data_IF_507526651875
#
_entry.id   IF_507526651875
#
_cell.length_a   1.000
_cell.length_b   1.000
_cell.length_c   1.000
_cell.angle_alpha   90.00
_cell.angle_beta   90.00
_cell.angle_gamma   90.00
#
_symmetry.space_group_name_H-M   'P 1'
#
loop_
_entity.id
_entity.type
_entity.pdbx_description
1 polymer ?
#
# COMPACT_ATOMS: atom_id res chain seq x y z
N UNK A 1 13.66 -19.50 19.58
CA UNK A 1 13.29 -18.99 18.85
C UNK A 1 11.60 -18.45 18.96
N UNK A 2 11.29 -17.58 19.84
CA UNK A 2 9.94 -17.36 20.79
C UNK A 2 9.25 -16.44 20.00
N UNK A 3 7.86 -17.14 19.10
CA UNK A 3 7.01 -16.57 19.31
C UNK A 3 6.63 -15.38 18.24
N UNK A 4 7.43 -15.74 16.53
CA UNK A 4 7.76 -14.23 15.68
C UNK A 4 6.34 -14.62 15.30
N UNK A 5 5.85 -13.35 14.65
CA UNK A 5 4.92 -13.14 13.72
C UNK A 5 5.11 -14.19 12.51
N UNK A 6 4.05 -14.36 11.23
CA UNK A 6 4.65 -14.88 10.10
C UNK A 6 5.30 -14.23 9.31
N UNK A 7 4.63 -12.79 9.08
CA UNK A 7 5.14 -12.10 8.53
C UNK A 7 6.56 -10.88 8.51
N UNK A 8 6.78 -11.43 10.10
CA UNK A 8 8.29 -11.04 10.51
C UNK A 8 9.46 -11.61 9.63
N UNK A 9 10.57 -10.48 9.50
CA UNK A 9 11.69 -9.94 8.77
C UNK A 9 12.80 -11.34 9.53
N UNK A 10 12.57 -11.72 10.34
CA UNK A 10 13.68 -12.46 10.71
C UNK A 10 13.85 -14.17 10.14
N UNK A 11 12.04 -14.72 9.35
CA UNK A 11 12.45 -15.41 8.79
C UNK A 11 12.83 -16.00 7.57
N UNK A 12 13.45 -14.52 6.65
CA UNK A 12 13.92 -15.00 5.51
C UNK A 12 15.26 -14.07 5.61
N UNK A 13 15.93 -13.98 6.76
CA UNK A 13 17.16 -13.85 7.05
C UNK A 13 18.35 -14.67 6.94
N UNK A 14 19.31 -14.77 6.66
CA UNK A 14 20.35 -16.17 6.74
C UNK A 14 21.91 -15.36 7.75
N UNK A 15 21.82 -16.36 8.62
CA UNK A 15 23.51 -16.02 9.42
C UNK A 15 24.77 -16.63 8.64
N UNK A 16 24.48 -16.99 7.53
CA UNK A 16 25.41 -16.95 6.81
C UNK A 16 26.38 -16.41 5.78
N UNK A 17 26.78 -15.27 6.72
CA UNK A 17 27.29 -13.65 5.67
C UNK A 17 28.80 -13.58 6.74
N UNK A 18 29.53 -12.95 5.37
CA UNK A 18 30.80 -12.60 5.99
C UNK A 18 30.97 -11.82 7.29
N UNK A 19 31.37 -12.02 8.15
CA UNK A 19 32.15 -11.27 9.33
C UNK A 19 33.12 -10.93 9.54
N UNK A 20 33.59 -9.87 9.68
CA UNK A 20 34.98 -9.45 10.69
C UNK A 20 35.29 -8.81 11.93
N UNK A 21 36.35 -8.56 12.26
CA UNK A 21 36.70 -8.01 13.32
C UNK A 21 37.17 -6.74 13.05
N UNK A 22 37.09 -5.75 14.33
CA UNK A 22 37.73 -4.50 14.21
C UNK A 22 38.94 -3.88 13.65
N UNK A 23 39.60 -5.21 14.18
CA UNK A 23 41.62 -5.24 13.39
C UNK A 23 42.02 -6.18 12.41
N UNK A 24 41.35 -6.52 11.83
CA UNK A 24 41.48 -7.36 10.73
C UNK A 24 41.80 -7.02 9.24
N UNK A 25 42.78 -6.81 8.78
CA UNK A 25 43.02 -6.49 7.49
C UNK A 25 42.72 -6.90 6.34
N UNK A 26 42.02 -5.89 5.49
CA UNK A 26 41.39 -6.32 4.10
C UNK A 26 42.09 -7.43 3.61
N UNK A 27 43.36 -7.77 2.92
CA UNK A 27 43.95 -8.56 2.65
C UNK A 27 43.61 -10.19 3.60
N UNK A 28 43.50 -10.05 4.64
CA UNK A 28 42.89 -11.67 5.57
C UNK A 28 41.19 -11.75 5.75
N UNK A 29 40.61 -10.39 5.20
CA UNK A 29 38.87 -10.93 4.62
C UNK A 29 38.90 -11.48 3.25
N UNK A 30 39.69 -10.66 2.33
CA UNK A 30 40.00 -10.88 1.17
C UNK A 30 40.48 -12.79 0.85
N UNK A 31 41.20 -13.06 1.66
CA UNK A 31 41.85 -14.27 1.54
C UNK A 31 40.56 -15.08 1.94
N UNK A 32 39.95 -14.78 3.20
CA UNK A 32 38.82 -15.58 3.67
C UNK A 32 37.81 -16.08 2.49
N UNK A 33 37.46 -14.40 2.76
CA UNK A 33 36.40 -15.04 1.40
C UNK A 33 36.39 -15.36 0.35
N UNK A 34 37.77 -16.03 -0.31
CA UNK A 34 38.18 -16.49 -1.62
C UNK A 34 38.17 -17.93 -1.07
N UNK A 35 38.35 -18.28 0.22
CA UNK A 35 38.62 -20.17 0.25
C UNK A 35 37.14 -20.53 0.98
N UNK A 36 35.98 -19.64 1.47
CA UNK A 36 35.03 -19.82 1.85
C UNK A 36 33.98 -18.95 1.29
N UNK A 37 33.97 -18.63 0.05
CA UNK A 37 32.86 -18.18 -0.46
C UNK A 37 31.92 -19.17 -0.81
N UNK A 38 31.13 -20.09 -0.89
CA UNK A 38 30.53 -21.46 -0.99
C UNK A 38 29.76 -21.31 0.07
N UNK A 39 30.28 -20.79 1.23
CA UNK A 39 29.73 -20.86 2.92
C UNK A 39 28.75 -19.93 3.21
N UNK A 40 28.92 -18.73 2.04
CA UNK A 40 28.05 -17.51 2.40
C UNK A 40 26.92 -17.32 1.24
N UNK A 41 25.38 -17.44 1.70
CA UNK A 41 24.36 -16.66 0.80
C UNK A 41 24.93 -15.71 0.45
N UNK A 42 25.53 -14.63 1.01
CA UNK A 42 25.20 -13.14 0.72
C UNK A 42 26.67 -12.81 0.70
N UNK A 43 27.49 -11.88 -0.26
CA UNK A 43 28.72 -11.56 -0.17
C UNK A 43 29.03 -9.87 -0.42
N UNK A 44 27.89 -9.57 -0.92
CA UNK A 44 27.46 -7.99 -1.20
C UNK A 44 28.39 -6.74 -0.06
N UNK A 45 27.98 -7.41 1.44
CA UNK A 45 28.62 -6.67 2.34
C UNK A 45 29.20 -7.80 3.51
N UNK A 46 30.18 -6.92 3.94
CA UNK A 46 31.04 -7.90 5.25
C UNK A 46 31.02 -7.12 6.63
N UNK A 47 30.53 -7.47 7.53
CA UNK A 47 29.47 -7.16 8.74
C UNK A 47 30.69 -7.08 10.10
N UNK A 48 31.02 -5.86 10.57
CA UNK A 48 31.98 -6.01 11.25
C UNK A 48 31.20 -5.91 12.16
N UNK A 49 31.84 -6.99 13.43
CA UNK A 49 31.61 -7.15 14.80
C UNK A 49 32.62 -6.69 16.24
N UNK A 50 32.56 -6.25 17.11
CA UNK A 50 33.36 -6.05 17.92
C UNK A 50 33.41 -7.09 18.98
N UNK A 51 34.27 -7.45 19.82
CA UNK A 51 34.63 -8.42 20.94
C UNK A 51 32.78 -8.99 21.95
N UNK A 52 32.45 -8.05 21.81
CA UNK A 52 31.05 -8.16 22.44
C UNK A 52 30.04 -8.87 21.32
N UNK A 53 29.97 -9.17 20.31
CA UNK A 53 29.53 -9.45 18.92
C UNK A 53 28.51 -8.63 19.04
N UNK A 54 28.75 -7.02 19.08
CA UNK A 54 27.69 -6.04 18.31
C UNK A 54 27.84 -5.86 17.33
N UNK A 55 27.26 -5.51 16.04
CA UNK A 55 27.65 -4.91 15.20
C UNK A 55 27.91 -3.18 14.62
N UNK A 56 29.32 -2.96 14.70
CA UNK A 56 29.83 -1.49 14.47
C UNK A 56 30.22 -1.05 13.45
N UNK A 57 30.43 -2.01 12.08
CA UNK A 57 30.30 -1.35 11.03
C UNK A 57 29.71 -2.45 9.84
N UNK A 58 30.07 -1.62 8.73
CA UNK A 58 29.80 -2.49 7.37
C UNK A 58 30.36 -1.96 6.27
N UNK A 59 30.89 -3.25 5.51
CA UNK A 59 31.90 -2.84 4.09
C UNK A 59 31.41 -3.61 3.54
N UNK A 60 30.80 -2.48 1.92
CA UNK A 60 31.22 -3.52 0.78
C UNK A 60 32.05 -4.01 -0.23
N UNK A 61 31.86 -5.27 -0.55
CA UNK A 61 33.37 -5.97 -1.19
C UNK A 61 33.77 -5.18 -2.43
N UNK A 62 32.82 -4.30 -2.72
CA UNK A 62 33.88 -3.31 -3.92
C UNK A 62 34.71 -2.53 -2.89
N UNK A 63 34.38 -2.33 -1.99
CA UNK A 63 35.50 -1.29 -1.40
C UNK A 63 36.70 -1.93 -0.54
N UNK A 64 36.35 -3.11 -0.41
CA UNK A 64 37.79 -4.37 0.00
C UNK A 64 38.98 -4.14 -1.46
N UNK A 65 38.16 -4.12 -2.70
CA UNK A 65 39.08 -4.16 -3.85
C UNK A 65 39.59 -2.70 -4.08
N UNK A 66 39.04 -1.47 -3.42
CA UNK A 66 39.77 -0.21 -3.57
C UNK A 66 40.60 0.07 -2.58
N UNK A 67 40.75 -0.82 -1.95
CA UNK A 67 41.90 -0.54 -0.49
C UNK A 67 42.87 -1.24 -0.55
N UNK A 68 44.11 -0.84 0.07
CA UNK A 68 45.48 -1.42 0.26
C UNK A 68 45.09 -2.59 1.26
N UNK A 69 45.69 -3.84 0.68
CA UNK A 69 45.12 -5.37 1.53
C UNK A 69 45.78 -4.59 3.42
N UNK A 70 47.14 -3.80 3.27
CA UNK A 70 47.45 -3.89 4.77
C UNK A 70 46.63 -2.95 5.52
N UNK A 71 45.38 -1.72 5.77
CA UNK A 71 44.59 -1.25 6.23
C UNK A 71 43.54 -2.37 6.99
N UNK A 72 43.79 -1.77 8.04
CA UNK A 72 42.41 -2.36 8.97
C UNK A 72 41.17 -2.03 8.72
N UNK A 73 40.20 -2.91 8.90
CA UNK A 73 38.41 -2.76 8.15
C UNK A 73 37.59 -1.73 9.12
N UNK A 74 38.37 -1.24 10.20
CA UNK A 74 37.76 -0.40 10.95
C UNK A 74 37.82 1.25 10.45
N UNK A 75 38.84 1.43 9.52
CA UNK A 75 39.16 2.60 9.17
C UNK A 75 38.57 2.93 7.40
N UNK A 76 37.77 1.56 7.14
CA UNK A 76 37.10 1.90 6.14
C UNK A 76 35.56 1.71 6.47
N UNK A 77 34.89 0.48 7.05
CA UNK A 77 34.12 0.65 7.26
C UNK A 77 32.97 1.91 7.63
N UNK A 78 31.80 2.14 7.03
CA UNK A 78 30.64 2.82 7.48
C UNK A 78 30.29 2.36 8.73
N UNK A 79 30.08 3.42 10.11
CA UNK A 79 29.41 3.24 11.16
C UNK A 79 27.76 3.59 11.23
N UNK A 80 27.45 4.26 10.31
CA UNK A 80 25.92 4.67 10.32
C UNK A 80 25.62 3.34 9.68
N UNK A 81 24.81 2.56 10.57
CA UNK A 81 24.39 1.20 10.07
C UNK A 81 22.80 1.16 10.18
N UNK A 82 22.60 1.37 8.91
CA UNK A 82 20.99 0.67 8.67
C UNK A 82 20.84 -0.63 8.71
N UNK A 83 19.62 -1.32 9.81
CA UNK A 83 19.44 -2.63 11.08
C UNK A 83 17.34 -2.44 10.62
N UNK A 84 16.97 -3.40 10.70
CA UNK A 84 16.05 -3.92 11.62
C UNK A 84 16.13 -4.59 12.45
N UNK A 85 14.91 -4.73 13.17
CA UNK A 85 14.90 -5.46 14.28
C UNK A 85 13.59 -7.07 13.95
N UNK A 86 14.45 -8.08 14.60
CA UNK A 86 13.79 -9.62 14.12
C UNK A 86 11.92 -9.10 13.81
N UNK A 87 11.34 -8.57 14.78
CA UNK A 87 10.04 -8.40 14.73
C UNK A 87 9.41 -7.29 13.43
N UNK A 88 10.21 -7.10 12.86
CA UNK A 88 9.62 -5.80 11.49
C UNK A 88 9.14 -6.41 10.83
N UNK A 89 7.87 -6.14 9.96
CA UNK A 89 7.43 -6.48 9.14
C UNK A 89 8.20 -6.76 7.51
N UNK A 90 8.20 -8.19 6.48
CA UNK A 90 9.33 -7.89 5.39
C UNK A 90 8.76 -6.84 4.58
N UNK A 91 7.99 -6.18 4.25
CA UNK A 91 7.80 -5.35 3.43
C UNK A 91 8.54 -4.05 3.82
N UNK A 92 8.08 -3.73 5.63
CA UNK A 92 8.57 -2.82 5.95
C UNK A 92 10.10 -2.15 5.92
N UNK A 93 10.57 -3.72 6.29
CA UNK A 93 12.42 -3.51 5.97
C UNK A 93 13.16 -3.55 4.65
N UNK A 94 11.96 -4.38 3.38
CA UNK A 94 12.13 -3.99 2.19
C UNK A 94 12.21 -2.29 1.76
N UNK A 95 11.23 -1.69 1.79
CA UNK A 95 11.06 -0.63 2.31
C UNK A 95 12.28 0.65 2.76
N UNK A 96 12.77 0.49 4.05
CA UNK A 96 13.83 0.53 4.35
C UNK A 96 15.36 0.47 3.48
N UNK A 97 15.12 -0.55 3.12
CA UNK A 97 16.41 -0.92 2.14
C UNK A 97 16.21 -0.19 0.77
N UNK A 98 15.57 0.14 -0.04
CA UNK A 98 15.20 0.54 -1.17
C UNK A 98 15.46 2.31 -0.84
N UNK A 99 14.57 2.80 0.70
CA UNK A 99 14.99 4.29 0.50
C UNK A 99 16.40 4.98 0.97
N UNK A 100 17.00 3.86 1.53
CA UNK A 100 18.78 4.11 1.68
C UNK A 100 19.88 3.45 0.54
N UNK A 101 18.61 2.87 -0.38
CA UNK A 101 19.67 2.15 -1.15
C UNK A 101 20.56 1.04 -0.50
N UNK A 102 20.53 0.15 -0.09
CA UNK A 102 21.01 -0.39 0.66
C UNK A 102 20.38 -2.03 -0.38
N UNK A 103 22.02 -2.83 -0.12
CA UNK A 103 21.24 -4.23 -1.20
C UNK A 103 20.83 -5.34 0.12
N UNK A 104 21.41 -5.55 1.42
CA UNK A 104 21.26 -6.70 2.45
C UNK A 104 20.82 -6.15 3.39
N UNK A 105 20.08 -6.01 4.53
CA UNK A 105 19.14 -5.50 5.34
C UNK A 105 20.02 -6.21 6.68
N UNK A 106 20.41 -5.82 7.56
CA UNK A 106 21.17 -6.44 8.53
C UNK A 106 20.08 -6.50 9.96
N UNK A 107 19.81 -7.62 10.32
CA UNK A 107 19.05 -7.95 11.35
C UNK A 107 19.22 -7.91 12.93
N UNK A 108 19.15 -6.89 13.76
CA UNK A 108 19.82 -6.96 14.71
C UNK A 108 18.71 -7.36 15.95
N UNK A 109 19.39 -7.57 16.90
CA UNK A 109 18.29 -7.42 18.97
C UNK A 109 19.67 -7.09 19.60
N UNK A 110 19.22 -6.14 20.54
CA UNK A 110 19.78 -5.75 21.56
C UNK A 110 21.55 -5.02 21.02
N UNK A 111 21.33 -4.99 19.58
CA UNK A 111 22.95 -4.56 18.85
C UNK A 111 23.71 -5.27 18.47
N UNK A 112 23.37 -6.30 18.56
CA UNK A 112 23.64 -8.32 18.31
C UNK A 112 23.33 -8.45 16.84
N UNK A 113 24.19 -8.75 15.89
CA UNK A 113 23.68 -9.25 14.59
C UNK A 113 22.62 -10.54 14.45
N UNK A 114 21.68 -10.70 14.34
CA UNK A 114 21.08 -11.93 14.32
C UNK A 114 21.31 -12.50 12.97
N UNK A 115 21.70 -11.91 11.95
CA UNK A 115 20.86 -12.51 10.58
C UNK A 115 21.31 -11.47 9.63
N UNK A 116 20.73 -11.62 8.62
CA UNK A 116 21.05 -10.44 7.21
C UNK A 116 20.08 -11.38 6.48
N UNK A 117 18.89 -9.94 5.88
CA UNK A 117 18.46 -10.44 4.81
C UNK A 117 18.70 -10.13 3.05
N UNK A 118 19.04 -11.08 2.46
CA UNK A 118 20.24 -10.88 1.25
C UNK A 118 19.20 -9.96 0.23
N UNK A 119 20.20 -9.61 -1.52
CA UNK A 119 19.53 -8.89 -1.94
C UNK A 119 18.27 -9.55 -2.98
N UNK A 120 18.96 -10.98 -2.86
CA UNK A 120 17.74 -11.71 -3.64
C UNK A 120 16.77 -12.18 -2.94
N UNK A 121 16.86 -12.26 -1.56
CA UNK A 121 15.39 -11.73 -0.38
C UNK A 121 15.00 -10.68 -0.58
N UNK A 122 15.17 -9.63 -0.11
CA UNK A 122 14.62 -7.94 -0.70
C UNK A 122 14.07 -8.04 -1.93
N UNK A 123 14.41 -8.57 -3.12
CA UNK A 123 13.63 -8.49 -4.18
C UNK A 123 12.34 -9.55 -4.83
N UNK A 124 12.44 -10.65 -3.92
CA UNK A 124 11.51 -11.82 -3.82
C UNK A 124 10.37 -11.28 -3.24
N UNK A 125 10.76 -10.27 -2.18
CA UNK A 125 9.45 -9.67 -1.02
C UNK A 125 9.06 -9.28 -1.58
N UNK A 126 9.34 -7.68 -2.48
CA UNK A 126 8.99 -6.67 -3.14
C UNK A 126 8.64 -7.31 -3.95
N UNK A 127 8.65 -8.59 -5.32
CA UNK A 127 7.76 -8.67 -6.15
C UNK A 127 6.58 -9.65 -6.03
N UNK A 128 7.15 -10.19 -4.72
CA UNK A 128 5.75 -10.77 -4.15
C UNK A 128 4.47 -9.73 -3.25
N UNK A 129 5.21 -8.45 -3.04
CA UNK A 129 4.63 -7.71 -2.04
C UNK A 129 3.65 -6.88 -3.38
N UNK A 130 4.10 -6.80 -4.55
CA UNK A 130 3.42 -5.90 -5.68
C UNK A 130 2.25 -6.48 -6.68
N UNK A 131 2.88 -8.31 -6.22
CA UNK A 131 1.83 -8.83 -7.00
C UNK A 131 0.41 -9.35 -5.94
N UNK A 132 0.88 -9.32 -4.64
CA UNK A 132 0.13 -9.33 -3.99
C UNK A 132 -1.19 -7.60 -3.64
N UNK A 133 -0.18 -6.90 -3.39
CA UNK A 133 -1.01 -5.47 -3.63
C UNK A 133 -1.99 -5.28 -4.85
N UNK A 134 -2.07 -5.60 -6.18
CA UNK A 134 -2.24 -5.94 -7.55
C UNK A 134 -3.72 -6.82 -7.26
N UNK A 135 -3.33 -8.14 -6.66
CA UNK A 135 -4.18 -8.76 -6.67
C UNK A 135 -5.71 -8.84 -5.60
N UNK A 136 -4.92 -8.14 -4.16
CA UNK A 136 -5.96 -7.17 -3.60
C UNK A 136 -6.47 -6.25 -3.86
N UNK A 137 -6.45 -5.31 -4.41
CA UNK A 137 -7.01 -4.06 -5.28
C UNK A 137 -8.04 -4.73 -6.06
N UNK A 138 -7.87 -5.92 -6.73
CA UNK A 138 -9.00 -6.47 -7.79
C UNK A 138 -9.91 -7.32 -6.87
N UNK A 139 -9.64 -7.65 -5.19
CA UNK A 139 -10.67 -8.26 -4.62
C UNK A 139 -10.19 -9.68 -4.63
N UNK A 140 -9.00 -9.84 -5.26
CA UNK A 140 -8.76 -11.55 -5.08
C UNK A 140 -7.84 -11.95 -4.30
N UNK A 141 -8.04 -13.22 -3.22
CA UNK A 141 -7.22 -13.79 -2.66
C UNK A 141 -6.10 -14.19 -2.96
N UNK A 142 -4.94 -14.13 -1.21
CA UNK A 142 -3.55 -14.60 -1.61
C UNK A 142 -3.00 -15.93 -2.21
N UNK A 143 -4.44 -16.97 -1.88
CA UNK A 143 -4.44 -18.40 -2.83
C UNK A 143 -3.52 -18.44 -4.26
N UNK A 144 -3.83 -17.40 -5.35
CA UNK A 144 -3.75 -17.04 -6.27
C UNK A 144 -1.76 -17.12 -6.49
N UNK A 145 -1.16 -16.83 -5.67
CA UNK A 145 0.31 -16.31 -5.38
C UNK A 145 1.23 -17.52 -5.48
N UNK A 146 0.14 -18.72 -5.01
CA UNK A 146 1.02 -20.09 -5.00
C UNK A 146 1.14 -20.77 -6.55
N UNK A 147 0.57 -20.20 -7.75
CA UNK A 147 0.72 -20.81 -8.97
C UNK A 147 1.07 -19.42 -9.65
N UNK A 148 2.34 -19.94 -10.62
CA UNK A 148 2.81 -19.68 -11.63
C UNK A 148 1.85 -18.68 -12.52
N UNK A 149 0.88 -19.84 -13.32
CA UNK A 149 -0.30 -19.14 -14.17
C UNK A 149 -1.81 -19.47 -13.51
N UNK A 150 -2.70 -18.62 -14.14
CA UNK A 150 -3.81 -18.42 -13.72
C UNK A 150 -4.53 -19.92 -14.47
N UNK A 151 -3.88 -20.21 -15.23
CA UNK A 151 -4.40 -21.78 -16.32
C UNK A 151 -3.47 -22.41 -15.53
N UNK A 152 -3.38 -23.06 -14.06
CA UNK A 152 -2.85 -24.20 -13.76
C UNK A 152 -3.44 -23.97 -12.57
N UNK A 153 -4.57 -22.93 -12.30
CA UNK A 153 -5.35 -22.76 -11.25
C UNK A 153 -6.70 -23.74 -10.88
N UNK A 154 -7.27 -24.24 -10.37
CA UNK A 154 -8.38 -25.28 -10.35
C UNK A 154 -9.67 -24.10 -10.93
N UNK A 155 -10.51 -24.36 -11.72
CA UNK A 155 -11.64 -23.50 -12.40
C UNK A 155 -12.46 -23.41 -10.86
N UNK A 156 -12.98 -24.89 -10.04
CA UNK A 156 -13.58 -24.51 -9.07
C UNK A 156 -12.99 -23.54 -8.34
N UNK A 157 -11.88 -23.51 -7.58
CA UNK A 157 -10.89 -22.87 -6.54
C UNK A 157 -11.20 -21.64 -6.76
N UNK A 158 -10.84 -20.96 -8.19
CA UNK A 158 -10.82 -19.81 -8.92
C UNK A 158 -12.60 -19.19 -8.54
N UNK A 159 -13.50 -20.16 -8.90
CA UNK A 159 -14.53 -19.29 -8.76
C UNK A 159 -14.84 -18.70 -7.21
N UNK A 160 -14.36 -20.09 -6.55
CA UNK A 160 -14.67 -20.16 -4.91
C UNK A 160 -13.86 -19.06 -4.27
N UNK A 161 -12.58 -18.55 -4.56
CA UNK A 161 -11.81 -17.55 -3.97
C UNK A 161 -13.00 -16.20 -4.49
N UNK A 162 -13.64 -16.06 -5.51
CA UNK A 162 -14.53 -14.92 -6.02
C UNK A 162 -15.66 -14.63 -5.53
N UNK A 163 -16.73 -16.09 -5.38
CA UNK A 163 -17.67 -15.74 -5.25
C UNK A 163 -18.28 -14.98 -3.73
N UNK A 164 -17.49 -15.05 -2.63
CA UNK A 164 -17.53 -14.44 -1.61
C UNK A 164 -17.72 -12.62 -1.67
N UNK A 165 -16.68 -12.30 -2.53
CA UNK A 165 -16.37 -10.64 -2.88
C UNK A 165 -17.97 -9.91 -3.91
N UNK A 166 -18.09 -11.15 -4.79
CA UNK A 166 -19.14 -10.85 -5.75
C UNK A 166 -20.19 -10.80 -4.71
N UNK A 167 -20.75 -11.74 -4.02
CA UNK A 167 -21.95 -12.28 -3.19
C UNK A 167 -22.15 -10.85 -2.08
N UNK A 168 -21.01 -10.06 -1.35
CA UNK A 168 -20.82 -8.92 -0.91
C UNK A 168 -21.33 -7.78 -1.68
N UNK A 169 -20.62 -7.73 -2.94
CA UNK A 169 -21.10 -6.98 -3.84
C UNK A 169 -22.70 -6.75 -4.19
N UNK A 170 -23.08 -7.58 -4.43
CA UNK A 170 -24.70 -7.74 -5.00
C UNK A 170 -25.21 -7.36 -3.47
N UNK A 171 -24.88 -8.02 -2.29
CA UNK A 171 -25.64 -7.45 -1.07
C UNK A 171 -25.77 -6.08 -1.00
N UNK A 172 -24.39 -5.48 -1.34
CA UNK A 172 -24.27 -4.18 -1.29
C UNK A 172 -25.34 -3.38 -2.33
N UNK A 173 -25.16 -3.88 -3.48
CA UNK A 173 -26.46 -2.88 -4.63
C UNK A 173 -27.62 -2.84 -4.25
N UNK A 174 -28.42 -4.24 -3.46
CA UNK A 174 -29.51 -4.46 -3.15
C UNK A 174 -30.06 -3.37 -1.91
N UNK A 175 -28.72 -3.33 -0.67
CA UNK A 175 -28.96 -2.22 -0.33
C UNK A 175 -29.10 -0.93 -0.99
N UNK A 176 -28.58 -0.42 -1.72
CA UNK A 176 -28.58 0.79 -2.20
C UNK A 176 -29.49 1.00 -3.37
N UNK A 177 -30.11 -0.17 -3.63
CA UNK A 177 -31.53 0.08 -4.26
C UNK A 177 -32.49 0.23 -3.16
N UNK A 178 -32.17 -0.32 -1.99
CA UNK A 178 -33.59 -0.13 -0.74
C UNK A 178 -33.30 1.31 -0.36
N UNK A 179 -32.17 1.82 -0.32
CA UNK A 179 -31.86 4.07 -0.13
C UNK A 179 -32.72 4.18 -1.34
N UNK A 180 -32.51 4.24 -2.90
CA UNK A 180 -33.21 4.76 -3.85
C UNK A 180 -34.37 5.12 -3.52
N UNK A 181 -34.87 3.43 -3.32
CA UNK A 181 -36.28 4.10 -2.81
C UNK A 181 -36.97 4.61 -2.01
N UNK A 182 -36.20 4.86 -0.98
CA UNK A 182 -36.73 6.02 -0.06
C UNK A 182 -36.71 7.67 -0.63
N UNK A 183 -36.48 7.85 -2.11
CA UNK A 183 -36.35 8.67 -2.72
C UNK A 183 -37.80 8.46 -3.69
N UNK A 184 -38.32 7.66 -3.99
CA UNK A 184 -39.05 6.97 -5.17
C UNK A 184 -40.43 8.36 -5.30
N UNK A 185 -41.04 9.25 -4.19
CA UNK A 185 -41.75 10.27 -5.11
C UNK A 185 -40.70 11.36 -5.36
N UNK A 186 -39.65 11.79 -4.99
CA UNK A 186 -38.98 12.33 -5.48
C UNK A 186 -38.60 12.01 -7.20
N UNK A 187 -38.07 11.04 -7.80
CA UNK A 187 -37.70 10.39 -8.77
C UNK A 187 -38.99 10.07 -9.80
N UNK A 188 -40.24 10.35 -8.90
CA UNK A 188 -41.08 10.11 -10.28
C UNK A 188 -41.63 11.43 -10.79
N UNK A 189 -41.52 12.42 -9.90
CA UNK A 189 -41.56 14.01 -10.46
C UNK A 189 -40.02 14.32 -11.17
N UNK A 190 -39.09 13.83 -10.86
CA UNK A 190 -38.24 14.16 -11.41
C UNK A 190 -37.14 12.56 -12.30
N UNK A 191 -37.62 12.33 -13.01
CA UNK A 191 -37.05 10.96 -13.88
C UNK A 191 -36.09 11.20 -14.07
N UNK A 192 -35.42 13.20 -14.77
CA UNK A 192 -34.34 12.89 -15.05
C UNK A 192 -33.25 12.25 -13.90
N UNK A 193 -33.36 12.99 -12.47
CA UNK A 193 -32.54 12.51 -11.64
C UNK A 193 -32.11 11.24 -11.26
N UNK A 194 -32.88 9.82 -12.04
CA UNK A 194 -32.39 9.00 -12.37
C UNK A 194 -30.79 8.30 -13.39
N UNK A 195 -30.69 8.93 -14.34
CA UNK A 195 -30.10 9.30 -15.44
C UNK A 195 -28.65 9.34 -15.20
N UNK A 196 -28.60 10.09 -13.87
CA UNK A 196 -27.45 10.84 -13.21
C UNK A 196 -27.18 10.06 -12.78
N UNK A 197 -27.69 8.64 -11.85
CA UNK A 197 -27.29 8.19 -10.74
C UNK A 197 -26.10 7.22 -11.43
N UNK A 198 -26.05 6.99 -12.46
CA UNK A 198 -25.17 5.48 -13.02
C UNK A 198 -23.29 7.14 -12.82
N UNK A 199 -23.42 8.20 -13.31
CA UNK A 199 -22.86 9.35 -13.35
C UNK A 199 -22.09 9.62 -12.51
N UNK A 200 -23.14 9.51 -11.67
CA UNK A 200 -22.78 9.81 -9.76
C UNK A 200 -21.93 9.00 -9.15
N UNK A 201 -22.22 7.63 -9.07
CA UNK A 201 -21.70 6.73 -8.44
C UNK A 201 -20.49 6.51 -9.32
N UNK A 202 -20.25 6.45 -10.52
CA UNK A 202 -19.18 6.31 -11.21
C UNK A 202 -18.09 7.20 -10.64
N UNK A 203 -18.49 8.42 -10.92
CA UNK A 203 -17.38 9.66 -10.15
C UNK A 203 -16.73 9.46 -8.78
N UNK A 204 -17.92 9.52 -7.70
CA UNK A 204 -17.27 9.62 -6.71
C UNK A 204 -16.64 8.33 -6.37
N UNK A 205 -16.38 7.26 -7.00
CA UNK A 205 -15.64 5.93 -6.88
C UNK A 205 -14.27 6.29 -7.34
N UNK A 206 -13.96 6.88 -8.42
CA UNK A 206 -13.05 6.98 -9.26
C UNK A 206 -12.42 8.45 -8.86
N UNK A 207 -12.82 8.97 -7.85
CA UNK A 207 -12.02 10.29 -7.18
C UNK A 207 -11.56 9.15 -6.08
N UNK A 208 -12.77 9.03 -5.20
CA UNK A 208 -12.13 8.08 -4.44
C UNK A 208 -11.02 7.23 -4.26
N UNK A 209 -11.03 6.19 -5.04
CA UNK A 209 -10.24 5.28 -5.71
C UNK A 209 -8.87 6.12 -5.56
N UNK A 210 -8.39 7.68 -6.21
CA UNK A 210 -7.48 7.93 -7.00
C UNK A 210 -7.39 8.36 -5.01
N UNK A 211 -7.64 8.98 -4.40
CA UNK A 211 -7.52 9.47 -3.34
C UNK A 211 -7.34 8.14 -1.98
N UNK A 212 -7.76 7.14 -1.84
CA UNK A 212 -7.46 5.81 -1.48
C UNK A 212 -5.89 5.16 -2.20
N UNK A 213 -5.61 5.18 -3.14
CA UNK A 213 -4.67 4.57 -3.90
C UNK A 213 -3.38 5.74 -3.50
N UNK A 214 -3.44 6.61 -3.46
CA UNK A 214 -2.53 7.83 -2.98
C UNK A 214 -1.77 7.35 -1.53
N UNK A 215 -2.87 7.42 -0.42
CA UNK A 215 -3.26 7.60 0.51
C UNK A 215 -2.22 5.98 0.79
N UNK A 216 -2.97 4.89 0.79
CA UNK A 216 -2.11 3.50 0.61
C UNK A 216 -0.67 3.32 0.79
N UNK A 217 0.06 3.93 -1.03
CA UNK A 217 0.81 4.10 -1.16
C UNK A 217 1.97 5.00 -0.26
N UNK A 218 1.32 6.30 0.03
CA UNK A 218 1.98 6.97 0.89
C UNK A 218 2.08 7.06 2.18
N UNK A 219 1.04 5.98 2.95
CA UNK A 219 1.02 5.21 4.26
C UNK A 219 1.94 3.72 4.01
N UNK A 220 2.54 3.51 3.04
CA UNK A 220 3.36 2.19 3.17
C UNK A 220 5.10 3.05 2.83
N UNK A 221 4.91 4.03 2.51
CA UNK A 221 6.12 4.47 2.23
C UNK A 221 6.84 5.60 3.23
N UNK A 222 5.67 6.56 3.79
CA UNK A 222 6.43 7.14 4.88
C UNK A 222 5.62 6.32 6.49
N UNK A 223 4.69 5.70 6.25
CA UNK A 223 4.21 4.99 7.91
C UNK A 223 4.04 5.81 8.52
N UNK A 224 4.51 5.84 9.79
CA UNK A 224 4.36 6.91 11.04
C UNK A 224 4.73 8.26 11.08
N UNK A 225 5.85 8.83 9.93
CA UNK A 225 6.22 9.51 9.21
C UNK A 225 4.91 10.22 8.74
N UNK A 226 4.18 10.06 8.08
CA UNK A 226 3.10 10.35 7.27
C UNK A 226 2.28 11.41 8.48
N UNK A 227 2.19 12.84 7.71
CA UNK A 227 1.39 14.18 8.61
C UNK A 227 0.23 13.36 8.12
N UNK A 228 -0.88 12.79 8.80
CA UNK A 228 -2.18 12.66 8.74
C UNK A 228 -3.03 13.81 8.52
N UNK A 229 -3.24 14.82 9.37
CA UNK A 229 -3.66 15.76 8.91
C UNK A 229 -3.43 16.95 7.94
N UNK A 230 -2.63 16.72 7.32
CA UNK A 230 -1.83 17.74 6.64
C UNK A 230 -1.96 17.29 4.89
N UNK A 231 -1.84 15.79 5.33
CA UNK A 231 -2.54 14.91 3.40
C UNK A 231 -4.09 14.80 3.60
N UNK A 232 -4.41 14.43 5.05
CA UNK A 232 -6.11 14.90 5.03
C UNK A 232 -6.95 16.24 4.09
N UNK A 233 -6.40 17.34 5.21
CA UNK A 233 -6.46 18.83 3.91
C UNK A 233 -5.77 18.87 2.73
N UNK A 234 -4.62 18.52 2.76
CA UNK A 234 -4.22 18.35 0.83
C UNK A 234 -5.21 17.49 -0.27
N UNK A 235 -6.03 16.65 0.60
CA UNK A 235 -6.31 15.89 -0.05
C UNK A 235 -7.99 16.24 0.11
N UNK A 236 -8.83 17.29 0.77
CA UNK A 236 -9.95 17.84 0.27
C UNK A 236 -9.72 18.99 -0.22
N UNK A 237 -8.63 19.61 -0.35
CA UNK A 237 -8.16 20.76 -1.14
C UNK A 237 -8.33 20.43 -2.66
N UNK A 238 -8.07 19.35 -2.87
CA UNK A 238 -7.79 18.62 -4.38
C UNK A 238 -9.31 18.18 -5.12
N UNK A 239 -9.53 17.68 -4.05
CA UNK A 239 -11.05 17.04 -3.85
C UNK A 239 -11.77 18.18 -4.63
N UNK A 240 -12.09 19.23 -3.64
CA UNK A 240 -12.99 20.75 -3.81
C UNK A 240 -12.70 21.23 -5.32
N UNK A 241 -11.38 21.29 -5.38
CA UNK A 241 -11.07 21.84 -6.64
C UNK A 241 -11.53 21.41 -7.69
N UNK A 242 -11.67 19.77 -8.29
CA UNK A 242 -11.78 18.78 -8.83
C UNK A 242 -13.28 18.86 -8.93
N UNK A 243 -13.82 18.65 -7.58
CA UNK A 243 -15.43 18.63 -7.35
C UNK A 243 -16.50 19.92 -8.14
N UNK A 244 -15.67 21.12 -8.12
CA UNK A 244 -16.18 22.50 -8.88
C UNK A 244 -15.77 22.29 -10.19
N UNK A 245 -14.72 22.08 -10.41
CA UNK A 245 -14.46 21.67 -12.37
C UNK A 245 -15.36 20.58 -12.55
N UNK A 246 -15.93 19.31 -12.13
CA UNK A 246 -16.77 18.41 -12.87
C UNK A 246 -18.19 18.97 -12.41
N UNK A 247 -18.37 19.45 -11.67
CA UNK A 247 -19.94 19.33 -11.18
C UNK A 247 -20.21 21.07 -12.46
N UNK A 248 -19.24 21.60 -12.50
CA UNK A 248 -19.44 23.28 -13.51
C UNK A 248 -19.43 22.47 -15.17
N UNK A 249 -18.77 21.34 -15.24
CA UNK A 249 -19.04 20.53 -16.69
C UNK A 249 -20.71 19.80 -16.63
N UNK A 250 -20.73 19.43 -15.25
CA UNK A 250 -22.03 18.49 -15.42
C UNK A 250 -23.43 19.97 -15.34
N UNK A 251 -23.34 20.58 -14.97
CA UNK A 251 -24.58 22.06 -14.65
C UNK A 251 -24.33 22.10 -16.56
N UNK A 252 -23.16 22.43 -17.15
CA UNK A 252 -23.35 22.93 -18.57
C UNK A 252 -24.01 22.20 -19.54
N UNK A 253 -23.59 21.04 -19.11
CA UNK A 253 -23.70 19.44 -19.75
C UNK A 253 -25.36 19.30 -20.09
N UNK A 254 -25.93 19.23 -18.70
CA UNK A 254 -26.97 19.14 -18.51
C UNK A 254 -28.39 19.94 -18.76
N UNK A 255 -27.72 21.58 -18.78
CA UNK A 255 -28.39 23.09 -18.95
C UNK A 255 -28.47 23.04 -20.44
N UNK A 256 -27.15 22.46 -21.04
CA UNK A 256 -27.52 22.34 -22.93
C UNK A 256 -28.54 21.33 -22.97
N UNK A 257 -28.63 20.20 -23.21
CA UNK A 257 -29.50 19.12 -23.41
C UNK A 257 -30.51 19.10 -23.11
N UNK A 258 -31.17 19.36 -21.76
CA UNK A 258 -32.43 19.43 -20.98
C UNK A 258 -32.83 20.59 -20.62
N UNK A 259 -32.48 21.52 -20.87
CA UNK A 259 -32.64 23.27 -20.49
C UNK A 259 -33.49 23.49 -19.10
N UNK A 260 -33.41 22.66 -18.44
CA UNK A 260 -33.87 22.38 -17.17
C UNK A 260 -32.49 23.32 -16.22
N UNK A 261 -32.62 24.43 -16.01
CA UNK A 261 -31.07 25.15 -15.37
C UNK A 261 -31.44 24.72 -13.94
N UNK A 262 -32.78 25.16 -13.44
CA UNK A 262 -32.66 24.82 -11.85
C UNK A 262 -32.63 23.08 -11.31
N UNK A 263 -32.99 22.10 -12.11
CA UNK A 263 -32.49 20.76 -11.78
C UNK A 263 -31.63 20.38 -12.16
N UNK A 264 -30.56 20.83 -13.56
CA UNK A 264 -29.50 21.17 -13.89
C UNK A 264 -28.66 21.95 -12.58
N UNK A 265 -28.33 22.58 -12.17
CA UNK A 265 -27.84 23.14 -10.66
C UNK A 265 -28.37 22.26 -9.67
N UNK A 266 -29.07 21.85 -9.45
CA UNK A 266 -29.51 20.43 -8.33
C UNK A 266 -28.56 19.19 -8.69
N UNK A 267 -28.65 18.93 -9.49
CA UNK A 267 -27.80 17.81 -10.36
C UNK A 267 -25.96 17.82 -10.07
N UNK A 268 -25.97 19.17 -10.83
CA UNK A 268 -24.52 19.84 -10.29
C UNK A 268 -24.12 20.02 -8.83
N UNK A 269 -24.84 20.47 -7.69
CA UNK A 269 -24.34 20.75 -6.17
C UNK A 269 -24.52 19.06 -5.44
N UNK A 270 -25.41 18.70 -6.26
CA UNK A 270 -25.54 17.36 -5.46
C UNK A 270 -24.33 16.67 -5.36
N UNK A 271 -24.00 16.58 -6.90
CA UNK A 271 -22.56 15.67 -7.27
C UNK A 271 -21.26 16.29 -6.97
N UNK A 272 -21.06 18.02 -6.69
CA UNK A 272 -20.19 18.51 -6.01
C UNK A 272 -20.05 17.76 -4.52
N UNK A 273 -21.37 18.03 -3.78
CA UNK A 273 -20.66 17.31 -2.54
C UNK A 273 -21.13 15.90 -2.18
N UNK A 274 -21.48 15.50 -2.74
CA UNK A 274 -21.34 13.71 -3.26
C UNK A 274 -19.65 13.46 -3.42
N UNK A 275 -19.39 14.12 -4.19
CA UNK A 275 -17.78 14.01 -4.16
C UNK A 275 -16.80 14.10 -3.18
N UNK A 276 -17.35 15.50 -2.47
CA UNK A 276 -16.77 15.68 -1.38
C UNK A 276 -16.68 14.87 -0.17
N UNK A 277 -17.71 14.45 0.22
CA UNK A 277 -18.17 13.56 0.99
C UNK A 277 -17.61 12.21 0.86
N UNK A 278 -17.60 11.66 -0.40
CA UNK A 278 -17.60 10.17 -0.93
C UNK A 278 -15.64 10.11 -0.35
N UNK A 279 -15.10 11.14 -1.04
CA UNK A 279 -13.60 11.30 -0.99
C UNK A 279 -13.01 11.24 0.21
N UNK A 280 -13.73 12.02 1.18
CA UNK A 280 -13.51 12.06 2.52
C UNK A 280 -13.44 10.22 3.63
N UNK A 281 -14.90 10.35 2.89
CA UNK A 281 -15.73 8.53 3.52
C UNK A 281 -14.32 7.70 3.09
N UNK A 282 -13.97 7.41 1.97
CA UNK A 282 -12.58 6.76 0.93
C UNK A 282 -11.71 6.66 1.99
N UNK A 283 -10.85 7.96 2.06
CA UNK A 283 -9.64 8.18 3.16
C UNK A 283 -9.91 7.67 4.51
N UNK A 284 -11.25 7.95 5.33
CA UNK A 284 -11.77 7.62 6.88
C UNK A 284 -11.77 6.01 6.52
N UNK A 285 -12.25 5.30 5.75
CA UNK A 285 -12.21 3.92 5.83
C UNK A 285 -10.76 3.35 5.40
N UNK A 286 -9.76 3.37 5.02
CA UNK A 286 -8.54 3.34 4.81
C UNK A 286 -7.82 3.38 5.64
N UNK A 287 -8.39 4.61 6.34
CA UNK A 287 -7.29 5.15 8.20
C UNK A 287 -7.86 4.28 8.86
N UNK A 288 -8.87 4.03 9.45
CA UNK A 288 -9.50 2.72 10.58
C UNK A 288 -9.20 1.45 9.98
N UNK A 289 -9.50 1.01 9.14
CA UNK A 289 -8.36 -0.23 8.75
C UNK A 289 -6.85 -0.69 9.17
N UNK A 290 -6.17 0.35 8.83
CA UNK A 290 -4.73 1.06 9.14
C UNK A 290 -4.84 0.94 10.99
N UNK A 291 -5.59 1.65 11.48
CA UNK A 291 -5.58 1.52 12.63
C UNK A 291 -5.89 0.15 13.20
N UNK A 292 -6.63 -0.54 12.66
CA UNK A 292 -6.85 -2.08 13.08
C UNK A 292 -5.97 -2.95 13.07
N UNK A 293 -4.67 -3.00 12.23
CA UNK A 293 -3.63 -3.07 12.05
C UNK A 293 -3.92 -4.24 11.25
N UNK A 294 -4.71 -4.03 10.55
CA UNK A 294 -5.37 -4.44 8.88
C UNK A 294 -4.94 -3.59 7.57
N UNK A 295 -4.40 -4.42 6.93
CA UNK A 295 -3.64 -4.29 5.57
C UNK A 295 -4.71 -3.42 5.08
N UNK A 296 -4.05 -1.75 4.60
CA UNK A 296 -5.04 -0.71 4.46
C UNK A 296 -5.62 -0.96 3.01
N UNK A 297 -5.24 -1.84 2.00
CA UNK A 297 -5.65 -1.70 0.60
C UNK A 297 -6.74 -2.62 0.60
N UNK A 298 -6.86 -3.20 1.78
CA UNK A 298 -8.46 -4.03 2.24
C UNK A 298 -9.28 -2.53 1.90
N UNK A 299 -9.07 -1.49 2.18
CA UNK A 299 -9.94 -0.48 2.35
C UNK A 299 -10.31 0.44 0.86
N UNK A 300 -9.82 -0.08 -0.39
CA UNK A 300 -9.72 0.19 -2.13
C UNK A 300 -10.49 -1.23 -2.28
N UNK A 301 -11.00 -2.30 -1.69
CA UNK A 301 -11.61 -3.51 -2.29
C UNK A 301 -12.76 -3.17 -2.35
N UNK A 302 -13.99 -4.15 -2.86
CA UNK A 302 -15.26 -4.41 -3.16
C UNK A 302 -16.29 -3.76 -2.22
N UNK A 303 -15.63 -4.25 -0.51
CA UNK A 303 -16.38 -3.52 0.10
C UNK A 303 -15.74 -1.83 0.78
N UNK A 304 -15.35 -1.55 0.17
CA UNK A 304 -14.81 -0.20 0.03
C UNK A 304 -15.59 0.64 -0.98
N UNK A 305 -15.95 0.28 -2.12
CA UNK A 305 -16.95 0.39 -3.69
C UNK A 305 -18.24 0.11 -3.25
N UNK A 306 -19.16 -0.52 -1.92
CA UNK A 306 -20.12 -0.42 -1.73
C UNK A 306 -20.66 0.74 -0.93
N UNK A 307 -19.76 1.11 -0.31
CA UNK A 307 -19.74 2.18 0.79
C UNK A 307 -19.58 3.48 0.19
N UNK A 308 -18.81 3.69 -0.95
CA UNK A 308 -18.78 4.80 -1.70
C UNK A 308 -20.14 5.06 -2.66
N UNK A 309 -20.36 3.75 -3.39
CA UNK A 309 -21.72 4.02 -4.05
C UNK A 309 -23.01 4.03 -3.11
N UNK A 310 -22.99 3.47 -1.94
CA UNK A 310 -24.48 3.92 -1.15
C UNK A 310 -24.03 5.57 -0.20
N UNK A 311 -23.32 5.86 -0.44
CA UNK A 311 -22.76 7.61 0.70
C UNK A 311 -23.16 8.29 -1.08
N UNK A 312 -23.04 8.13 -2.15
CA UNK A 312 -22.91 9.29 -3.13
C UNK A 312 -24.32 9.24 -3.56
N UNK A 313 -25.03 8.01 -3.57
CA UNK A 313 -26.84 7.97 -4.02
C UNK A 313 -27.07 8.23 -3.21
N UNK A 314 -27.44 8.17 -2.17
CA UNK A 314 -27.57 8.78 -0.63
C UNK A 314 -27.54 10.23 -0.63
N UNK A 315 -26.45 10.70 -0.55
CA UNK A 315 -26.13 12.12 -0.76
C UNK A 315 -26.50 12.83 -2.09
N UNK A 316 -26.83 12.05 -3.15
CA UNK A 316 -27.03 12.80 -3.88
C UNK A 316 -28.71 12.96 -4.53
N UNK A 317 -29.53 11.97 -3.61
CA UNK A 317 -31.09 12.08 -3.70
C UNK A 317 -30.92 12.94 -2.40
N UNK A 318 -30.33 12.89 -1.66
CA UNK A 318 -30.75 14.01 0.02
C UNK A 318 -31.01 14.87 -0.44
N UNK A 319 -29.75 15.90 -1.27
CA UNK A 319 -29.65 16.87 -1.48
C UNK A 319 -30.71 17.14 -2.76
N UNK A 320 -30.81 16.57 -3.85
CA UNK A 320 -31.65 16.52 -4.68
C UNK A 320 -33.27 16.65 -4.13
N UNK A 321 -33.82 15.93 -3.02
CA UNK A 321 -35.32 16.25 -2.16
C UNK A 321 -35.38 16.94 -1.62
N UNK A 322 -34.05 17.78 -0.82
CA UNK A 322 -34.41 18.81 0.22
C UNK A 322 -34.52 20.23 -1.13
N UNK A 323 -34.20 20.20 -2.25
CA UNK A 323 -34.45 21.39 -3.13
C UNK A 323 -35.16 21.81 -4.39
N UNK A 324 -36.06 20.15 -4.69
CA UNK A 324 -37.05 19.83 -5.48
C UNK A 324 -38.07 19.69 -4.71
#
# INVERSE_FOLDING_TARGET
>A
MENLRQDSIAHKMTSEVPTATTRETIGKILNRLSRESKLFDNIDYIYVLNKAGKLVGVVSIRELFIHNKNVPIERVMKKNIISVSPDTEQEKAVHLALKHNIKSVPVVKRGKLLGVVPSNKVLSILNRSLQEDILHFAGIHRSHLEYENTLEVPLFLSIWHRIPWLIIGLIGIIFTAAFINLFEATLEKYLILAFFIPAIVYMSDALGTQHQTLFIRDLAILGKELKMWQYYLRQMLIGFFLGILISTLVFLIVSFFWKQYYVAFVIALSMFIALLITSFTALLITSIINKLGQDPALGSGPFATIISDLTSVVIYLLVASLLL
#
